data_IF_523993929865
#
_entry.id   IF_523993929865
#
_cell.length_a   1.000
_cell.length_b   1.000
_cell.length_c   1.000
_cell.angle_alpha   90.00
_cell.angle_beta   90.00
_cell.angle_gamma   90.00
#
_symmetry.space_group_name_H-M   'P 1'
#
loop_
_entity.id
_entity.type
_entity.pdbx_description
1 polymer ?
#
# COMPACT_ATOMS: atom_id res chain seq x y z
N UNK A 1 17.38 38.68 -14.67
CA UNK A 1 17.07 39.57 -13.46
C UNK A 1 16.95 38.90 -12.43
N UNK A 2 18.14 38.54 -11.63
CA UNK A 2 18.18 37.63 -10.69
C UNK A 2 17.20 38.22 -9.50
N UNK A 3 16.74 37.87 -8.12
CA UNK A 3 15.86 37.90 -7.13
C UNK A 3 16.69 36.58 -6.41
N UNK A 4 17.75 37.05 -5.15
CA UNK A 4 17.81 36.42 -4.22
C UNK A 4 16.93 36.45 -3.12
N UNK A 5 16.64 35.53 -2.28
CA UNK A 5 15.88 35.97 -1.25
C UNK A 5 16.99 35.59 0.34
N UNK A 6 16.56 36.04 0.97
CA UNK A 6 17.50 36.15 2.38
C UNK A 6 16.69 35.44 3.40
N UNK A 7 18.26 34.48 4.26
CA UNK A 7 17.87 33.52 5.42
C UNK A 7 17.59 34.37 6.68
N UNK A 8 16.81 33.66 7.61
CA UNK A 8 16.80 34.36 9.26
C UNK A 8 15.82 33.41 9.77
N UNK A 9 16.14 33.04 11.17
CA UNK A 9 17.04 32.18 12.15
C UNK A 9 15.80 31.38 13.34
N UNK A 10 16.42 30.50 13.55
CA UNK A 10 15.75 29.55 14.91
C UNK A 10 16.04 30.20 16.11
N UNK A 11 14.58 30.20 16.27
CA UNK A 11 14.73 30.35 18.07
C UNK A 11 14.12 29.45 18.92
N UNK A 12 14.84 29.24 19.88
CA UNK A 12 14.79 28.24 20.73
C UNK A 12 14.17 28.07 22.01
N UNK A 13 13.15 27.29 22.31
CA UNK A 13 13.08 27.07 24.05
C UNK A 13 11.98 27.58 24.81
N UNK A 14 10.64 27.20 25.18
CA UNK A 14 10.69 26.85 27.08
C UNK A 14 10.03 25.79 27.22
N UNK A 15 10.70 25.30 28.21
CA UNK A 15 10.03 24.45 29.44
C UNK A 15 9.34 24.90 30.20
N UNK A 16 7.79 24.34 30.59
CA UNK A 16 7.47 24.43 31.87
C UNK A 16 7.03 23.07 32.47
N UNK A 17 7.74 23.22 33.55
CA UNK A 17 7.79 21.97 34.95
C UNK A 17 6.77 22.56 35.23
N UNK A 18 5.59 21.30 35.48
CA UNK A 18 4.44 21.44 36.87
C UNK A 18 4.52 20.44 37.61
N UNK A 19 5.19 21.09 38.95
CA UNK A 19 4.92 20.75 40.62
C UNK A 19 3.18 20.41 40.43
N UNK A 20 2.89 19.11 41.53
CA UNK A 20 1.99 18.60 42.03
C UNK A 20 2.97 17.67 43.54
N UNK A 21 2.75 18.19 44.71
CA UNK A 21 2.72 17.55 45.88
C UNK A 21 1.48 17.08 46.45
N UNK A 22 1.80 16.01 47.19
CA UNK A 22 1.24 15.38 48.37
C UNK A 22 0.96 14.06 48.50
N UNK A 23 1.57 13.43 49.66
CA UNK A 23 1.16 11.71 49.93
C UNK A 23 1.95 10.97 50.43
N UNK A 24 2.05 11.61 52.26
CA UNK A 24 3.06 10.72 52.83
C UNK A 24 2.45 9.28 53.71
N UNK A 25 2.87 8.22 53.81
CA UNK A 25 2.88 7.32 54.90
C UNK A 25 3.36 5.85 54.55
N UNK A 26 4.28 5.35 55.82
CA UNK A 26 4.54 4.16 56.10
C UNK A 26 4.91 2.90 55.53
N UNK A 27 6.20 2.29 55.58
CA UNK A 27 6.79 0.80 54.99
C UNK A 27 6.03 -0.46 55.71
N UNK A 28 6.85 -1.36 55.18
CA UNK A 28 8.28 -1.60 55.88
C UNK A 28 9.03 -2.67 55.52
N UNK A 29 10.35 -2.52 55.57
CA UNK A 29 11.95 -3.03 55.30
C UNK A 29 11.15 -4.43 55.35
N UNK A 30 12.00 -5.02 54.62
CA UNK A 30 11.97 -7.06 54.63
C UNK A 30 12.69 -6.97 53.61
N UNK A 31 13.79 -7.67 53.40
CA UNK A 31 14.60 -8.31 52.47
C UNK A 31 14.38 -9.76 51.81
N UNK A 32 14.46 -9.08 49.88
CA UNK A 32 15.03 -10.44 49.39
C UNK A 32 16.31 -10.07 48.24
N UNK A 33 17.27 -11.01 48.28
CA UNK A 33 18.16 -10.69 46.96
C UNK A 33 17.99 -12.42 46.02
N UNK A 34 17.12 -11.13 45.13
CA UNK A 34 16.96 -12.59 44.17
C UNK A 34 16.34 -11.73 42.68
N UNK A 35 17.11 -12.30 41.72
CA UNK A 35 17.30 -11.82 40.50
C UNK A 35 16.89 -10.36 39.67
N UNK A 36 18.07 -9.55 39.28
CA UNK A 36 18.08 -9.29 38.53
C UNK A 36 17.37 -9.47 36.76
N UNK A 37 16.40 -9.11 36.87
CA UNK A 37 15.55 -9.34 35.45
C UNK A 37 16.23 -8.37 34.54
N UNK A 38 16.84 -7.76 34.13
CA UNK A 38 16.99 -7.25 33.20
C UNK A 38 15.89 -7.04 32.30
N UNK A 39 15.29 -5.88 33.11
CA UNK A 39 14.51 -4.87 31.59
C UNK A 39 15.12 -5.05 30.14
N UNK A 40 14.78 -5.99 29.47
CA UNK A 40 14.70 -6.01 27.79
C UNK A 40 13.91 -5.19 27.96
N UNK A 41 14.46 -3.62 27.32
CA UNK A 41 13.52 -2.85 26.73
C UNK A 41 13.68 -3.72 25.58
N UNK A 42 12.31 -3.69 25.36
CA UNK A 42 11.63 -4.38 23.88
C UNK A 42 11.53 -2.89 23.34
N UNK A 43 12.56 -2.86 22.38
CA UNK A 43 12.57 -1.80 21.31
C UNK A 43 11.47 -2.44 20.13
N UNK A 44 10.78 -1.25 20.52
CA UNK A 44 9.21 -1.29 19.48
C UNK A 44 10.23 -1.13 18.05
N UNK A 45 10.58 -2.15 17.59
CA UNK A 45 10.45 -1.82 15.88
C UNK A 45 9.30 -1.65 15.51
N UNK A 46 9.85 0.02 15.04
CA UNK A 46 8.62 0.45 13.98
C UNK A 46 9.16 -0.07 12.62
N UNK A 47 8.09 -1.24 12.48
CA UNK A 47 7.81 -1.64 10.98
C UNK A 47 7.21 -0.92 10.03
N UNK A 48 8.06 0.63 9.61
CA UNK A 48 7.72 1.23 8.07
C UNK A 48 6.66 0.33 7.81
N UNK A 49 5.41 1.31 7.64
CA UNK A 49 3.99 0.90 6.63
C UNK A 49 4.53 0.56 5.11
N UNK A 50 5.04 -0.58 4.43
CA UNK A 50 5.46 -0.85 3.52
C UNK A 50 4.55 -0.01 2.14
N UNK A 51 3.65 -0.20 2.66
CA UNK A 51 2.39 0.03 1.73
C UNK A 51 1.86 1.49 1.12
N UNK A 52 3.46 2.77 1.91
CA UNK A 52 3.87 3.54 1.61
C UNK A 52 4.72 3.54 0.11
N UNK A 53 5.25 2.52 -0.24
CA UNK A 53 6.27 2.03 -1.66
C UNK A 53 5.35 1.54 -2.27
N UNK A 54 4.01 1.28 -2.40
CA UNK A 54 3.27 0.60 -3.46
C UNK A 54 2.29 1.19 -4.13
N UNK A 55 1.72 0.88 -5.27
CA UNK A 55 0.86 1.52 -5.52
C UNK A 55 -0.60 0.53 -5.36
N UNK A 56 -1.81 1.05 -4.56
CA UNK A 56 -2.51 0.55 -4.31
C UNK A 56 -3.86 -0.11 -5.63
N UNK A 57 -4.16 -1.22 -5.39
CA UNK A 57 -5.24 -1.65 -6.85
C UNK A 57 -6.14 -1.21 -5.41
N UNK A 58 -7.00 0.04 -5.97
CA UNK A 58 -8.78 0.19 -5.28
C UNK A 58 -9.99 -0.02 -6.15
N UNK A 59 -10.01 -0.64 -7.09
CA UNK A 59 -10.90 -1.05 -7.77
C UNK A 59 -10.42 -2.02 -9.40
N UNK A 60 -11.65 -2.99 -9.64
CA UNK A 60 -11.63 -3.40 -10.98
C UNK A 60 -12.54 -4.08 -11.24
N UNK A 61 -12.98 -3.53 -12.78
CA UNK A 61 -14.54 -4.12 -13.02
C UNK A 61 -14.11 -5.13 -14.46
N UNK A 62 -14.38 -5.80 -14.59
CA UNK A 62 -14.22 -7.41 -15.27
C UNK A 62 -15.23 -7.34 -16.41
N UNK A 63 -14.67 -7.62 -17.67
CA UNK A 63 -15.96 -8.11 -18.37
C UNK A 63 -15.31 -9.18 -19.62
N UNK A 64 -16.23 -10.00 -19.43
CA UNK A 64 -15.92 -10.96 -20.89
C UNK A 64 -16.61 -10.79 -21.73
N UNK A 65 -16.12 -11.25 -22.66
CA UNK A 65 -16.19 -10.53 -24.55
C UNK A 65 -17.07 -12.15 -25.04
N UNK A 66 -16.44 -13.17 -24.47
CA UNK A 66 -16.90 -14.50 -24.94
C UNK A 66 -15.85 -15.65 -25.13
N UNK A 67 -14.62 -14.66 -24.96
CA UNK A 67 -13.49 -15.39 -25.66
C UNK A 67 -11.95 -15.17 -24.76
N UNK A 68 -11.96 -13.35 -24.22
CA UNK A 68 -11.14 -12.90 -23.81
C UNK A 68 -11.47 -12.09 -22.66
N UNK A 69 -10.62 -11.92 -21.52
CA UNK A 69 -11.71 -10.59 -20.65
C UNK A 69 -10.55 -9.27 -20.71
N UNK A 70 -11.23 -8.37 -20.69
CA UNK A 70 -10.87 -7.04 -20.47
C UNK A 70 -10.99 -6.73 -18.49
N UNK A 71 -9.80 -6.12 -18.29
CA UNK A 71 -9.91 -5.50 -16.90
C UNK A 71 -9.95 -3.84 -17.24
N UNK A 72 -10.89 -3.24 -16.26
CA UNK A 72 -11.11 -1.65 -16.00
C UNK A 72 -10.41 -1.62 -14.71
N UNK A 73 -8.93 -1.02 -14.40
CA UNK A 73 -8.53 -1.08 -13.09
C UNK A 73 -7.95 -0.11 -12.73
N UNK A 74 -8.44 0.64 -11.67
CA UNK A 74 -8.03 1.73 -10.70
C UNK A 74 -7.39 1.33 -10.01
N UNK A 75 -6.19 2.23 -10.09
CA UNK A 75 -4.80 2.43 -9.37
C UNK A 75 -4.75 3.59 -8.66
N UNK A 76 -3.76 3.71 -7.53
CA UNK A 76 -3.88 4.80 -6.93
C UNK A 76 -2.48 5.09 -6.09
N UNK A 77 -0.99 5.36 -6.66
CA UNK A 77 0.74 5.91 -5.90
C UNK A 77 0.66 6.31 -4.98
N UNK A 78 1.44 6.50 -3.92
CA UNK A 78 1.22 7.36 -2.89
C UNK A 78 2.55 8.67 -3.55
N UNK A 79 2.69 8.21 -4.75
CA UNK A 79 3.77 9.48 -5.66
C UNK A 79 3.48 10.20 -6.58
N UNK A 80 4.04 12.11 -5.82
CA UNK A 80 3.44 12.79 -6.58
C UNK A 80 4.30 13.29 -7.18
N UNK A 81 5.83 12.82 -7.62
CA UNK A 81 6.50 13.00 -8.65
C UNK A 81 6.66 12.35 -9.57
N UNK A 82 7.20 12.84 -11.10
CA UNK A 82 7.70 11.96 -12.38
C UNK A 82 8.50 11.08 -11.94
N UNK A 83 9.34 11.21 -11.11
CA UNK A 83 10.42 10.25 -10.40
C UNK A 83 10.05 9.11 -10.57
N UNK A 84 9.04 8.34 -9.79
CA UNK A 84 8.66 7.48 -9.42
C UNK A 84 7.09 7.10 -9.34
N UNK A 85 6.83 6.11 -10.43
CA UNK A 85 5.50 5.89 -10.57
C UNK A 85 5.18 4.61 -10.40
N UNK A 86 3.70 4.09 -10.73
CA UNK A 86 2.97 2.87 -10.77
C UNK A 86 3.18 2.62 -12.56
N UNK A 87 4.01 1.47 -12.62
CA UNK A 87 4.60 1.04 -14.06
C UNK A 87 3.57 -0.06 -14.55
N UNK A 88 2.90 -0.29 -13.73
CA UNK A 88 1.62 -1.39 -14.65
C UNK A 88 1.10 -2.50 -13.47
N UNK A 89 0.53 -3.13 -13.85
CA UNK A 89 -0.22 -4.51 -12.96
C UNK A 89 -0.28 -5.87 -13.73
N UNK A 90 -0.29 -6.87 -12.81
CA UNK A 90 -0.73 -8.29 -13.49
C UNK A 90 -1.81 -8.97 -12.78
N UNK A 91 -2.59 -9.31 -14.09
CA UNK A 91 -3.73 -10.54 -13.66
C UNK A 91 -3.06 -12.00 -13.30
N UNK A 92 -3.15 -12.05 -11.98
CA UNK A 92 -2.94 -13.78 -11.16
C UNK A 92 -3.55 -14.65 -10.79
N UNK A 93 -3.58 -15.90 -11.54
CA UNK A 93 -4.58 -17.10 -10.65
C UNK A 93 -4.16 -17.53 -9.34
N UNK A 94 -4.93 -18.52 -8.78
CA UNK A 94 -5.26 -18.82 -7.56
C UNK A 94 -3.72 -19.70 -7.26
N UNK A 95 -3.22 -20.15 -8.52
CA UNK A 95 -2.31 -21.11 -9.06
C UNK A 95 -1.14 -19.97 -8.68
N UNK A 96 -0.86 -18.86 -8.79
CA UNK A 96 0.14 -18.13 -9.05
C UNK A 96 0.51 -18.10 -10.62
N UNK A 97 -0.17 -18.16 -11.35
CA UNK A 97 0.16 -18.40 -12.76
C UNK A 97 -0.36 -16.34 -13.90
N UNK A 98 0.57 -15.91 -14.19
CA UNK A 98 0.06 -14.83 -14.90
C UNK A 98 -1.04 -14.92 -16.12
N UNK A 99 -1.83 -14.18 -16.21
CA UNK A 99 -2.72 -14.55 -17.00
C UNK A 99 -2.05 -13.20 -18.31
N UNK A 100 -2.10 -11.81 -17.31
CA UNK A 100 -1.44 -11.53 -18.20
C UNK A 100 -1.40 -10.12 -17.70
N UNK A 101 -0.27 -8.85 -18.33
CA UNK A 101 0.39 -7.88 -17.40
C UNK A 101 0.29 -6.35 -18.25
N UNK A 102 0.16 -5.13 -17.59
CA UNK A 102 -0.15 -4.48 -18.50
C UNK A 102 0.85 -3.03 -18.10
N UNK A 103 1.16 -2.49 -19.11
CA UNK A 103 2.64 -1.50 -18.63
C UNK A 103 1.62 -0.37 -18.86
N UNK A 104 2.12 0.71 -17.66
CA UNK A 104 2.26 1.99 -18.53
C UNK A 104 3.49 2.87 -18.50
N UNK A 105 3.68 3.44 -19.23
CA UNK A 105 4.76 3.59 -19.93
C UNK A 105 5.10 5.53 -19.88
N UNK A 106 4.26 6.09 -18.73
CA UNK A 106 4.68 7.48 -17.96
C UNK A 106 3.68 7.54 -17.13
N UNK A 107 4.45 8.69 -16.56
CA UNK A 107 3.52 9.42 -15.05
C UNK A 107 2.60 9.62 -15.10
N UNK A 108 1.59 9.08 -13.77
CA UNK A 108 0.27 9.95 -13.83
C UNK A 108 0.01 10.69 -11.99
N UNK A 109 1.05 11.52 -12.08
CA UNK A 109 1.11 12.36 -10.55
C UNK A 109 0.05 13.34 -10.37
N UNK A 110 -0.19 13.78 -11.61
CA UNK A 110 -1.73 14.88 -11.65
C UNK A 110 -2.97 13.99 -11.62
N UNK A 111 -3.21 12.70 -12.24
CA UNK A 111 -4.15 11.82 -12.12
C UNK A 111 -4.03 10.93 -10.97
N UNK A 112 -4.37 11.25 -9.58
CA UNK A 112 -4.26 9.85 -8.84
C UNK A 112 -5.85 10.15 -7.82
N UNK A 113 -6.45 9.44 -8.05
CA UNK A 113 -6.65 7.86 -8.65
C UNK A 113 -6.90 7.64 -10.26
N UNK A 114 -6.44 6.78 -10.96
CA UNK A 114 -6.59 6.40 -12.23
C UNK A 114 -7.03 5.71 -12.81
N UNK A 115 -7.81 5.33 -13.82
CA UNK A 115 -8.63 3.89 -14.49
C UNK A 115 -7.64 3.40 -15.78
N UNK A 116 -7.16 2.67 -16.10
CA UNK A 116 -6.72 1.94 -17.45
C UNK A 116 -7.32 0.43 -17.34
N UNK A 117 -7.59 0.43 -18.79
CA UNK A 117 -8.04 -0.85 -19.25
C UNK A 117 -6.86 -1.78 -20.14
N UNK A 118 -6.72 -2.94 -19.42
CA UNK A 118 -5.82 -3.88 -20.42
C UNK A 118 -7.17 -4.85 -20.84
N UNK A 119 -6.95 -5.29 -22.02
CA UNK A 119 -7.62 -6.34 -23.04
C UNK A 119 -6.92 -7.10 -23.43
N UNK A 120 -7.69 -8.49 -23.90
CA UNK A 120 -7.05 -9.32 -24.54
C UNK A 120 -6.66 -10.66 -23.48
N UNK A 121 -7.12 -10.34 -22.32
CA UNK A 121 -6.23 -11.24 -21.59
C UNK A 121 -6.86 -13.09 -21.36
N UNK A 122 -6.49 -13.84 -21.25
CA UNK A 122 -6.81 -15.12 -21.52
C UNK A 122 -6.55 -15.96 -20.57
N UNK A 123 -7.94 -16.26 -19.67
CA UNK A 123 -7.62 -17.34 -18.61
C UNK A 123 -8.76 -18.66 -18.57
N UNK A 124 -7.85 -19.31 -18.12
CA UNK A 124 -8.91 -20.73 -18.76
C UNK A 124 -10.35 -20.80 -17.89
N UNK A 125 -11.50 -21.38 -18.24
CA UNK A 125 -12.86 -21.50 -17.77
C UNK A 125 -12.91 -22.34 -16.65
N UNK A 126 -11.88 -22.94 -15.90
CA UNK A 126 -11.86 -23.04 -14.62
C UNK A 126 -11.55 -22.49 -13.70
N UNK A 127 -10.84 -21.15 -14.38
CA UNK A 127 -10.35 -20.11 -13.42
C UNK A 127 -11.41 -19.57 -12.68
N UNK A 128 -11.80 -19.66 -11.30
CA UNK A 128 -12.93 -18.85 -10.93
C UNK A 128 -12.83 -17.57 -10.69
N UNK A 129 -11.32 -17.11 -10.17
CA UNK A 129 -11.34 -15.94 -9.59
C UNK A 129 -9.38 -15.52 -9.72
N UNK A 130 -9.32 -14.50 -10.14
CA UNK A 130 -8.02 -13.85 -10.17
C UNK A 130 -7.55 -12.45 -9.04
N UNK A 131 -6.47 -12.50 -8.67
CA UNK A 131 -5.89 -11.31 -7.81
C UNK A 131 -5.62 -10.45 -9.22
N UNK A 132 -5.46 -8.99 -8.76
CA UNK A 132 -4.63 -8.06 -9.68
C UNK A 132 -3.66 -7.64 -8.58
N UNK A 133 -2.47 -6.95 -9.10
CA UNK A 133 -1.72 -6.24 -7.92
C UNK A 133 -0.74 -5.57 -8.92
N UNK A 134 -1.04 -4.29 -8.10
CA UNK A 134 0.32 -3.29 -8.99
C UNK A 134 1.66 -3.15 -9.00
N UNK A 135 2.10 -2.66 -9.57
CA UNK A 135 3.58 -2.31 -10.04
C UNK A 135 4.08 -0.86 -9.85
N UNK A 136 5.19 -0.84 -8.90
CA UNK A 136 5.95 0.45 -8.68
C UNK A 136 7.41 0.00 -9.62
N UNK A 137 7.97 1.17 -10.41
CA UNK A 137 9.36 1.02 -11.05
C UNK A 137 10.33 0.32 -10.52
N UNK A 138 10.41 0.46 -9.22
CA UNK A 138 11.50 0.26 -8.16
C UNK A 138 11.11 -1.26 -7.05
N UNK A 139 10.35 -0.96 -6.54
CA UNK A 139 9.96 -1.88 -6.01
C UNK A 139 9.34 -3.21 -6.28
N UNK A 140 8.87 -3.23 -7.64
CA UNK A 140 7.99 -4.31 -7.88
C UNK A 140 6.63 -4.41 -7.64
N UNK A 141 6.00 -5.26 -7.41
CA UNK A 141 4.61 -5.27 -7.46
C UNK A 141 4.49 -5.42 -5.50
N UNK A 142 3.23 -5.22 -5.33
CA UNK A 142 2.72 -4.92 -3.88
C UNK A 142 1.60 -4.01 -3.41
N UNK A 143 1.44 -3.34 -2.65
CA UNK A 143 0.45 -2.63 -1.96
C UNK A 143 -1.19 -3.50 -2.28
N UNK A 144 -1.81 -2.89 -1.58
CA UNK A 144 -3.32 -3.19 -1.89
C UNK A 144 -3.74 -3.84 -2.94
N UNK A 145 -4.19 -5.36 -3.14
CA UNK A 145 -4.59 -5.68 -4.36
C UNK A 145 -6.12 -6.01 -4.13
N UNK A 146 -6.51 -6.57 -5.37
CA UNK A 146 -8.18 -6.66 -5.52
C UNK A 146 -8.45 -8.19 -6.24
N UNK A 147 -9.13 -9.04 -5.27
CA UNK A 147 -9.73 -9.92 -5.55
C UNK A 147 -10.92 -9.92 -7.01
N UNK A 148 -10.62 -10.54 -7.81
CA UNK A 148 -12.04 -10.65 -8.70
C UNK A 148 -12.60 -12.18 -8.91
N UNK A 149 -14.12 -12.01 -8.99
CA UNK A 149 -14.71 -13.29 -9.05
C UNK A 149 -15.05 -12.98 -10.75
N UNK A 150 -14.49 -14.55 -11.25
CA UNK A 150 -14.89 -14.28 -12.14
C UNK A 150 -16.46 -15.27 -13.09
N UNK A 151 -16.47 -15.46 -12.08
CA UNK A 151 -18.06 -16.56 -12.52
C UNK A 151 -19.55 -15.56 -12.91
N UNK A 152 -19.49 -14.71 -12.38
CA UNK A 152 -20.76 -13.76 -12.28
C UNK A 152 -20.87 -13.27 -13.53
N UNK A 153 -19.42 -12.69 -14.25
CA UNK A 153 -19.00 -11.82 -15.35
C UNK A 153 -19.12 -12.91 -16.46
N UNK A 154 -19.12 -14.10 -16.07
CA UNK A 154 -18.90 -15.00 -17.55
C UNK A 154 -20.20 -15.58 -17.69
N UNK A 155 -21.22 -15.51 -16.57
CA UNK A 155 -22.78 -15.88 -16.56
C UNK A 155 -23.84 -14.97 -17.16
N UNK A 156 -23.24 -13.92 -17.08
CA UNK A 156 -23.79 -12.69 -17.37
C UNK A 156 -24.09 -12.60 -19.01
N UNK A 157 -22.50 -12.86 -19.30
CA UNK A 157 -22.29 -12.94 -20.71
C UNK A 157 -22.45 -14.04 -21.92
N UNK A 158 -22.71 -15.07 -21.13
CA UNK A 158 -23.54 -16.49 -21.61
C UNK A 158 -25.39 -16.13 -21.43
N UNK A 159 -25.62 -15.35 -21.30
CA UNK A 159 -27.06 -15.36 -21.28
C UNK A 159 -27.80 -14.42 -22.69
N UNK A 160 -27.01 -13.66 -23.24
CA UNK A 160 -26.83 -12.77 -23.98
C UNK A 160 -26.72 -13.22 -25.46
#
# INVERSE_FOLDING_TARGET
>A
MSATAPATPMVAALLVVGAACGGDEAGPVATDTGTDVRTTSAASLVVADDREQFPDVLAVEPTFDGETWRFAVTISSPYDSPERYADGWRVVGPDGAVHGEHTLAHDHANEQPFTRTQTGVVIPPDVASVVIEGRDQVSGYGGATVTVDLTAAREEAGDG
#
